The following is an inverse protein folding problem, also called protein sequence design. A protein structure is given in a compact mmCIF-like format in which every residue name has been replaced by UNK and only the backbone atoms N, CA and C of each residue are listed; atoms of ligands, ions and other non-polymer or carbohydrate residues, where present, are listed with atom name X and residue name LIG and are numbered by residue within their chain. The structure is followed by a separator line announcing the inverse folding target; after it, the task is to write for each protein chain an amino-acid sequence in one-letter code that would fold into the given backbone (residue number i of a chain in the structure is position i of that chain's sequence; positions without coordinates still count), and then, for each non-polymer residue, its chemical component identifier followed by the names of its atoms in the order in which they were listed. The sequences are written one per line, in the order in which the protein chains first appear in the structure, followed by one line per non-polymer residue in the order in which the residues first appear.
data_IF_248829687715
#
_entry.id   IF_248829687715
#
_cell.length_a   1.000
_cell.length_b   1.000
_cell.length_c   1.000
_cell.angle_alpha   90.00
_cell.angle_beta   90.00
_cell.angle_gamma   90.00
#
_symmetry.space_group_name_H-M   'P 1'
#
loop_
_entity.id
_entity.type
_entity.pdbx_description
1 polymer ?
#
# COMPACT_ATOMS: atom_id res chain seq x y z
N UNK A 1 55.10 -4.80 -19.44
CA UNK A 1 53.72 -3.88 -19.19
C UNK A 1 53.00 -5.16 -17.88
N UNK A 2 52.50 -4.40 -16.62
CA UNK A 2 52.43 -5.14 -15.41
C UNK A 2 51.53 -4.16 -14.81
N UNK A 3 52.00 -2.69 -14.81
CA UNK A 3 52.05 -1.84 -13.56
C UNK A 3 50.56 -1.19 -13.69
N UNK A 4 50.15 -1.08 -14.40
CA UNK A 4 48.82 -0.01 -14.95
C UNK A 4 47.50 -1.22 -14.30
N UNK A 5 47.43 -2.34 -14.41
CA UNK A 5 46.72 -3.17 -13.77
C UNK A 5 46.06 -3.27 -12.38
N UNK A 6 46.86 -3.17 -11.80
CA UNK A 6 47.10 -3.15 -10.32
C UNK A 6 46.42 -2.18 -9.34
N UNK A 7 46.60 -1.06 -10.30
CA UNK A 7 45.52 0.51 -9.99
C UNK A 7 44.38 0.52 -10.22
N UNK A 8 43.92 -0.08 -11.08
CA UNK A 8 42.83 -0.10 -11.80
C UNK A 8 41.63 -0.91 -10.94
N UNK A 9 42.06 -2.43 -10.55
CA UNK A 9 41.17 -3.43 -9.54
C UNK A 9 40.73 -2.37 -8.22
N UNK A 10 41.77 -2.07 -7.37
CA UNK A 10 40.99 -0.96 -6.15
C UNK A 10 40.54 0.42 -6.60
N UNK A 11 40.67 0.52 -7.90
CA UNK A 11 39.78 1.96 -8.26
C UNK A 11 37.98 1.30 -8.67
N UNK A 12 38.11 0.26 -9.50
CA UNK A 12 36.73 -0.80 -9.28
C UNK A 12 35.97 -1.28 -8.62
N UNK A 13 36.65 -1.75 -7.35
CA UNK A 13 36.21 -1.70 -5.66
C UNK A 13 35.64 -0.47 -5.32
N UNK A 14 36.31 0.44 -5.43
CA UNK A 14 36.03 1.29 -4.66
C UNK A 14 34.37 2.38 -5.59
N UNK A 15 34.16 2.33 -6.76
CA UNK A 15 33.48 3.15 -7.73
C UNK A 15 32.56 1.69 -7.58
N UNK A 16 32.19 0.50 -7.24
CA UNK A 16 31.50 -0.45 -6.85
C UNK A 16 30.58 -0.60 -5.18
N UNK A 17 31.26 -0.11 -4.97
CA UNK A 17 31.21 0.01 -3.27
C UNK A 17 30.38 1.01 -2.65
N UNK A 18 30.78 2.41 -3.65
CA UNK A 18 29.95 4.21 -3.50
C UNK A 18 28.70 3.77 -4.07
N UNK A 19 28.69 2.61 -5.25
CA UNK A 19 27.34 2.72 -6.25
C UNK A 19 26.72 1.93 -5.36
N UNK A 20 26.81 0.78 -5.30
CA UNK A 20 26.15 0.06 -4.32
C UNK A 20 25.63 0.77 -2.71
N UNK A 21 26.28 1.46 -2.17
CA UNK A 21 26.22 2.52 -0.95
C UNK A 21 24.97 3.54 -1.03
N UNK A 22 25.05 4.18 -2.18
CA UNK A 22 24.50 5.22 -2.90
C UNK A 22 22.91 4.49 -3.76
N UNK A 23 23.12 3.08 -4.29
CA UNK A 23 21.53 2.62 -4.48
C UNK A 23 20.42 2.19 -3.19
N UNK A 24 21.43 1.93 -2.04
CA UNK A 24 20.72 1.27 -0.80
C UNK A 24 20.51 2.56 -0.04
N UNK A 25 20.97 3.74 -0.06
CA UNK A 25 20.54 5.02 0.43
C UNK A 25 19.37 5.37 -0.52
N UNK A 26 19.35 5.52 -1.58
CA UNK A 26 17.92 5.38 -2.35
C UNK A 26 17.10 4.40 -2.30
N UNK A 27 17.42 3.32 -2.09
CA UNK A 27 16.22 2.06 -1.89
C UNK A 27 15.64 2.38 -0.34
N UNK A 28 16.40 2.77 0.36
CA UNK A 28 15.98 2.94 2.20
C UNK A 28 15.22 4.60 2.35
N UNK A 29 15.67 5.53 1.03
CA UNK A 29 15.35 7.11 1.27
C UNK A 29 13.32 6.77 0.72
N UNK A 30 13.37 6.26 -0.51
CA UNK A 30 11.85 5.93 -1.05
C UNK A 30 11.37 4.54 -0.61
N UNK A 31 11.88 3.71 0.81
CA UNK A 31 11.19 3.11 1.54
C UNK A 31 10.72 3.69 2.98
N UNK A 32 11.96 4.65 3.34
CA UNK A 32 11.42 5.59 4.36
C UNK A 32 9.91 6.73 3.77
N UNK A 33 9.94 7.11 2.19
CA UNK A 33 9.48 7.74 2.46
C UNK A 33 7.44 6.94 1.91
N UNK A 34 7.46 5.64 1.65
CA UNK A 34 6.70 4.42 1.75
C UNK A 34 6.16 4.48 3.64
N UNK A 35 6.86 4.75 4.49
CA UNK A 35 6.54 4.46 5.43
C UNK A 35 6.06 5.92 6.04
N UNK A 36 6.53 7.25 5.85
CA UNK A 36 6.07 8.38 6.37
C UNK A 36 5.21 8.73 5.55
N UNK A 37 4.56 8.40 4.45
CA UNK A 37 3.19 7.59 3.86
C UNK A 37 2.12 7.56 4.25
N UNK A 38 2.59 6.23 5.37
CA UNK A 38 1.65 5.19 5.90
C UNK A 38 1.49 6.35 7.25
N UNK A 39 2.05 7.22 8.04
CA UNK A 39 2.13 7.96 9.15
C UNK A 39 1.45 9.52 8.58
N UNK A 40 1.55 10.02 7.25
CA UNK A 40 1.28 11.37 6.65
C UNK A 40 -0.60 11.36 6.14
N UNK A 41 -1.05 10.34 5.92
CA UNK A 41 -2.65 10.08 5.84
C UNK A 41 -3.34 9.88 7.52
N UNK A 42 -2.50 9.62 8.07
CA UNK A 42 -2.78 9.62 9.44
C UNK A 42 -3.11 10.70 10.30
N UNK A 43 -3.61 11.60 10.04
CA UNK A 43 -4.02 12.92 10.68
C UNK A 43 -5.01 13.82 9.23
N UNK A 44 -5.39 13.46 8.94
CA UNK A 44 -6.97 13.58 8.07
C UNK A 44 -8.18 12.34 9.01
N UNK A 45 -9.20 13.03 9.94
CA UNK A 45 -9.93 11.77 9.91
C UNK A 45 -10.72 11.40 8.83
N UNK A 46 -10.61 12.10 7.70
CA UNK A 46 -11.42 11.70 6.31
C UNK A 46 -11.32 10.69 5.37
N UNK A 47 -9.91 10.29 5.75
CA UNK A 47 -9.21 9.87 4.46
C UNK A 47 -8.98 8.28 5.23
N UNK A 48 -8.90 7.21 4.34
CA UNK A 48 -8.94 5.80 4.83
C UNK A 48 -7.54 5.56 4.57
N UNK A 49 -6.94 5.61 3.32
CA UNK A 49 -5.99 5.36 2.32
C UNK A 49 -5.64 6.12 1.13
N UNK A 50 -4.24 6.60 0.96
CA UNK A 50 -4.07 7.12 -0.26
C UNK A 50 -2.93 6.41 -0.99
N UNK A 51 -2.68 6.58 -2.64
CA UNK A 51 -2.02 5.64 -3.52
C UNK A 51 -1.28 6.64 -4.33
N UNK A 52 -0.16 6.83 -5.00
CA UNK A 52 -0.17 7.27 -5.56
C UNK A 52 0.02 6.84 -7.12
N UNK A 53 -1.01 7.83 -7.92
CA UNK A 53 -0.98 7.91 -9.35
C UNK A 53 -0.47 8.37 -10.13
N UNK A 54 1.11 8.07 -10.55
CA UNK A 54 1.49 8.72 -11.85
C UNK A 54 2.22 9.98 -10.73
N UNK A 55 2.32 11.08 -10.83
CA UNK A 55 2.64 12.18 -10.33
C UNK A 55 1.78 12.43 -9.39
N UNK A 56 0.63 12.72 -9.25
CA UNK A 56 -0.74 12.97 -8.43
C UNK A 56 -0.68 11.83 -6.97
N UNK A 57 -1.92 12.06 -6.12
CA UNK A 57 -1.97 11.29 -5.35
C UNK A 57 -3.43 10.91 -5.44
N UNK A 58 -4.18 9.53 -4.95
CA UNK A 58 -5.41 9.85 -5.56
C UNK A 58 -6.25 9.02 -3.35
N UNK A 59 -6.54 9.75 -3.05
CA UNK A 59 -7.30 9.53 -1.67
C UNK A 59 -8.63 8.58 -1.89
N UNK A 60 -8.93 7.40 -0.68
CA UNK A 60 -10.02 7.02 -0.44
C UNK A 60 -10.65 8.01 0.65
N UNK A 61 -11.51 8.67 0.52
CA UNK A 61 -12.23 8.98 1.19
C UNK A 61 -13.16 8.10 2.55
N UNK A 62 -13.14 8.23 3.73
CA UNK A 62 -14.13 7.41 4.60
C UNK A 62 -15.56 7.22 4.66
N UNK A 63 -16.11 8.44 4.36
CA UNK A 63 -17.46 8.43 4.63
C UNK A 63 -17.93 7.78 3.52
N UNK A 64 -17.82 8.68 2.28
CA UNK A 64 -18.10 8.50 0.77
C UNK A 64 -17.72 7.21 0.08
N UNK A 65 -16.33 6.47 0.44
CA UNK A 65 -15.61 5.89 0.14
C UNK A 65 -15.23 5.83 -1.90
N UNK A 66 -15.44 7.27 -2.13
CA UNK A 66 -14.87 7.79 -3.23
C UNK A 66 -13.45 7.43 -3.05
N UNK A 67 -12.62 7.87 -4.47
CA UNK A 67 -11.29 8.28 -4.45
C UNK A 67 -11.25 9.85 -5.31
N UNK A 68 -10.66 10.24 -5.05
CA UNK A 68 -10.58 11.98 -5.21
C UNK A 68 -9.27 12.15 -5.36
N UNK A 69 -8.95 13.15 -6.30
CA UNK A 69 -7.23 13.30 -6.09
C UNK A 69 -7.21 13.91 -4.96
N UNK A 70 -5.78 14.42 -4.37
CA UNK A 70 -5.65 14.70 -3.19
C UNK A 70 -4.47 15.28 -3.45
N UNK A 71 -4.21 16.22 -3.08
CA UNK A 71 -2.52 16.66 -2.52
C UNK A 71 -2.32 17.48 -1.23
N UNK A 72 -1.18 17.22 -0.94
CA UNK A 72 -0.34 17.44 -0.08
C UNK A 72 0.51 18.88 0.27
N UNK A 73 -0.34 19.94 0.92
CA UNK A 73 0.27 21.15 1.18
C UNK A 73 0.85 21.10 2.37
N UNK A 74 2.04 20.88 2.56
CA UNK A 74 2.64 20.76 4.01
C UNK A 74 1.82 20.09 5.27
N UNK A 75 1.07 20.07 6.02
CA UNK A 75 0.19 19.05 7.21
C UNK A 75 -0.71 18.74 6.90
N UNK A 76 -1.60 19.64 5.61
CA UNK A 76 -3.17 19.57 4.97
C UNK A 76 -3.05 18.87 3.67
N UNK A 77 -4.04 17.99 3.87
CA UNK A 77 -4.71 17.07 2.67
C UNK A 77 -5.56 17.97 1.83
N UNK A 78 -5.54 18.30 1.18
CA UNK A 78 -6.99 18.95 0.41
C UNK A 78 -7.25 18.07 -0.91
N UNK A 79 -8.62 17.50 -1.07
CA UNK A 79 -9.38 16.76 -1.60
C UNK A 79 -9.80 17.42 -2.82
N UNK A 80 -9.72 16.86 -3.87
CA UNK A 80 -9.84 17.61 -5.14
C UNK A 80 -11.43 16.77 -5.61
N UNK A 81 -11.22 16.81 -6.89
CA UNK A 81 -12.23 16.46 -8.12
C UNK A 81 -12.27 14.49 -7.47
N UNK A 82 -13.37 13.94 -7.71
CA UNK A 82 -13.43 12.37 -8.15
C UNK A 82 -12.96 12.26 -8.90
N UNK A 83 -12.04 11.22 -9.05
CA UNK A 83 -11.08 10.32 -9.96
C UNK A 83 -11.19 8.72 -9.68
N UNK A 84 -10.78 8.32 -10.81
CA UNK A 84 -10.53 6.55 -10.71
C UNK A 84 -9.06 6.22 -9.84
N UNK A 85 -8.85 5.09 -9.54
CA UNK A 85 -7.85 4.84 -9.15
C UNK A 85 -7.78 3.25 -9.52
N UNK A 86 -6.47 2.75 -10.88
CA UNK A 86 -6.55 1.74 -10.92
C UNK A 86 -5.70 1.44 -10.36
N UNK A 87 -5.32 1.31 -8.96
CA UNK A 87 -4.50 0.51 -7.92
C UNK A 87 -5.11 -0.56 -7.15
N UNK A 88 -4.79 -1.85 -7.50
CA UNK A 88 -5.59 -2.60 -6.89
C UNK A 88 -5.93 -3.10 -5.34
N UNK A 89 -5.09 -2.81 -4.81
CA UNK A 89 -4.45 -2.53 -2.96
C UNK A 89 -5.49 -1.59 -2.41
N UNK A 90 -6.00 -0.30 -3.40
CA UNK A 90 -6.67 0.79 -3.69
C UNK A 90 -8.46 -0.05 -3.78
N UNK A 91 -8.43 -0.84 -4.86
CA UNK A 91 -10.37 -1.20 -5.29
C UNK A 91 -10.24 -2.42 -4.03
N UNK A 92 -9.33 -3.35 -3.85
CA UNK A 92 -9.43 -4.17 -2.33
C UNK A 92 -9.57 -3.49 -1.16
N UNK A 93 -9.39 -2.07 -0.88
CA UNK A 93 -9.69 -1.16 0.48
C UNK A 93 -11.02 -0.88 0.66
N UNK A 94 -11.13 0.14 -1.59
CA UNK A 94 -12.46 0.40 -0.56
C UNK A 94 -13.61 -0.89 -1.00
N UNK A 95 -13.16 -1.79 -1.61
CA UNK A 95 -14.20 -2.85 -1.98
C UNK A 95 -14.53 -3.49 -0.32
N UNK A 96 -14.42 -3.93 0.67
CA UNK A 96 -13.94 -4.34 1.81
C UNK A 96 -14.29 -3.09 2.89
N UNK A 97 -13.91 -2.21 2.59
CA UNK A 97 -14.53 -1.22 3.29
C UNK A 97 -16.32 -0.79 3.32
N UNK A 98 -16.18 -1.45 2.04
CA UNK A 98 -17.62 -1.20 1.16
C UNK A 98 -19.01 -2.34 2.11
N UNK A 99 -18.17 -3.54 2.26
CA UNK A 99 -18.69 -4.12 3.30
C UNK A 99 -18.58 -4.27 4.66
N UNK A 100 -18.10 -3.32 5.18
CA UNK A 100 -18.39 -2.61 6.24
C UNK A 100 -16.67 -4.07 7.40
N UNK A 101 -15.99 -4.38 6.54
CA UNK A 101 -15.03 -5.32 6.94
C UNK A 101 -14.04 -4.58 7.79
N UNK A 102 -13.92 -4.77 9.35
CA UNK A 102 -13.08 -4.47 10.02
C UNK A 102 -11.58 -4.98 9.97
N UNK A 103 -11.55 -6.61 9.11
CA UNK A 103 -10.04 -6.94 8.69
C UNK A 103 -10.20 -8.24 7.92
N UNK A 104 -9.06 -8.66 7.00
CA UNK A 104 -9.51 -9.48 6.48
C UNK A 104 -7.88 -10.07 6.66
N UNK A 105 -7.66 -11.34 7.01
CA UNK A 105 -6.80 -11.94 7.43
C UNK A 105 -6.78 -13.26 6.38
N UNK A 106 -4.95 -13.81 6.70
CA UNK A 106 -4.60 -15.30 6.64
C UNK A 106 -5.70 -16.19 7.41
N UNK A 107 -5.58 -17.30 6.91
CA UNK A 107 -6.32 -18.54 7.99
C UNK A 107 -5.61 -18.68 9.47
N UNK A 108 -4.50 -18.40 9.19
CA UNK A 108 -3.04 -18.47 10.52
C UNK A 108 -3.09 -17.19 11.32
N UNK A 109 -3.84 -16.32 10.73
CA UNK A 109 -4.55 -14.78 11.57
C UNK A 109 -2.86 -14.11 11.84
N UNK A 110 -1.91 -14.64 10.86
CA UNK A 110 -0.58 -13.99 11.23
C UNK A 110 -0.22 -12.73 9.98
N UNK A 111 -1.00 -12.17 9.10
CA UNK A 111 -1.29 -11.18 8.82
C UNK A 111 -2.62 -10.21 8.54
N UNK A 112 -2.63 -8.75 8.58
CA UNK A 112 -4.03 -8.59 8.43
C UNK A 112 -3.49 -7.41 7.10
N UNK A 113 -4.36 -7.87 6.00
CA UNK A 113 -4.43 -7.38 4.31
C UNK A 113 -4.75 -5.39 4.84
N UNK A 114 -5.79 -5.89 5.74
CA UNK A 114 -6.67 -4.11 5.68
C UNK A 114 -5.21 -3.17 6.92
N UNK A 115 -4.87 -3.83 7.59
CA UNK A 115 -4.04 -3.10 8.44
C UNK A 115 -2.88 -2.37 8.18
N UNK A 116 -2.63 -2.52 6.57
CA UNK A 116 -1.36 -2.21 5.46
C UNK A 116 -1.98 -1.63 3.95
N UNK A 117 -3.73 -1.24 4.42
CA UNK A 117 -4.40 -1.62 3.14
C UNK A 117 -3.53 -2.59 1.85
N UNK A 118 -3.30 -3.73 1.54
CA UNK A 118 -2.57 -4.15 0.82
C UNK A 118 -3.58 -5.14 0.18
N UNK A 119 -3.32 -5.59 -1.02
CA UNK A 119 -4.33 -6.48 -1.52
C UNK A 119 -3.63 -7.84 -0.90
N UNK A 120 -4.27 -8.63 -0.92
CA UNK A 120 -3.95 -10.45 -0.65
C UNK A 120 -4.28 -10.96 -2.20
N UNK A 121 -3.38 -12.08 -2.00
CA UNK A 121 -3.01 -12.87 -3.80
C UNK A 121 -4.49 -13.25 -3.38
N UNK A 122 -4.83 -12.91 -4.98
CA UNK A 122 -6.36 -13.47 -5.74
C UNK A 122 -6.40 -15.01 -5.76
N UNK A 123 -7.67 -15.11 -5.54
CA UNK A 123 -8.48 -16.39 -5.07
C UNK A 123 -7.79 -16.88 -4.06
N UNK A 124 -7.40 -16.97 -3.21
CA UNK A 124 -6.71 -17.22 -1.83
C UNK A 124 -8.10 -17.08 -1.09
N UNK A 125 -8.22 -18.39 -0.10
CA UNK A 125 -9.25 -18.50 1.49
C UNK A 125 -8.42 -17.51 2.26
N UNK A 126 -9.27 -16.78 2.75
CA UNK A 126 -8.67 -16.07 3.81
C UNK A 126 -9.95 -15.62 4.98
N UNK A 127 -10.16 -15.23 5.82
CA UNK A 127 -10.55 -14.77 6.85
C UNK A 127 -10.83 -13.64 6.79
N UNK A 128 -12.40 -13.08 6.69
CA UNK A 128 -13.40 -11.63 7.11
C UNK A 128 -13.70 -11.36 8.20
N UNK A 129 -13.81 -10.37 8.42
CA UNK A 129 -13.97 -9.94 9.65
C UNK A 129 -15.04 -8.92 10.15
N UNK A 130 -16.28 -9.09 10.44
CA UNK A 130 -16.93 -7.79 10.53
C UNK A 130 -17.22 -7.45 12.00
N UNK A 131 -18.16 -6.58 12.14
CA UNK A 131 -18.35 -6.17 13.71
C UNK A 131 -18.07 -7.03 14.89
N UNK A 132 -19.24 -8.47 14.15
CA UNK A 132 -20.09 -9.13 15.17
C UNK A 132 -19.33 -10.83 14.78
N UNK A 133 -19.02 -10.99 13.38
CA UNK A 133 -19.17 -12.47 12.80
C UNK A 133 -18.07 -12.52 11.60
N UNK A 134 -17.48 -13.29 12.31
CA UNK A 134 -16.30 -13.60 10.82
C UNK A 134 -16.27 -15.00 9.93
N UNK A 135 -16.43 -15.01 8.52
CA UNK A 135 -16.92 -15.39 7.78
C UNK A 135 -15.14 -16.07 7.07
N UNK A 136 -15.33 -17.23 5.89
CA UNK A 136 -14.07 -17.58 5.05
C UNK A 136 -14.39 -16.61 3.96
N UNK A 137 -13.85 -16.31 3.42
CA UNK A 137 -13.41 -15.15 2.17
C UNK A 137 -12.68 -15.41 0.73
N UNK A 138 -12.76 -15.15 -0.17
CA UNK A 138 -11.83 -14.78 -1.26
C UNK A 138 -12.01 -13.69 -1.89
N UNK A 139 -10.79 -12.95 -2.45
CA UNK A 139 -10.58 -11.31 -2.98
C UNK A 139 -10.27 -12.44 -4.72
N UNK A 140 -11.54 -11.70 -5.77
CA UNK A 140 -11.19 -11.79 -7.22
C UNK A 140 -10.14 -11.16 -7.71
N UNK A 141 -9.61 -9.79 -7.16
CA UNK A 141 -9.15 -9.07 -7.39
C UNK A 141 -10.02 -7.18 -7.95
N UNK A 142 -11.50 -7.96 -7.71
CA UNK A 142 -12.68 -6.50 -7.98
C UNK A 142 -13.67 -6.98 -6.51
N UNK A 143 -13.70 -7.94 -6.35
CA UNK A 143 -15.11 -7.95 -5.45
C UNK A 143 -14.67 -9.24 -4.15
N UNK A 144 -15.29 -9.16 -3.06
CA UNK A 144 -15.44 -10.01 -2.09
C UNK A 144 -17.08 -11.49 -2.25
N UNK A 145 -15.79 -12.44 -2.03
CA UNK A 145 -16.98 -13.52 -2.17
C UNK A 145 -16.71 -14.54 -0.77
N UNK A 146 -17.91 -14.57 0.07
CA UNK A 146 -18.05 -14.78 0.91
C UNK A 146 -18.46 -16.63 0.99
N UNK A 147 -18.20 -17.17 2.05
CA UNK A 147 -18.22 -18.76 2.29
C UNK A 147 -19.29 -17.99 2.97
N UNK A 148 -20.85 -18.91 2.78
CA UNK A 148 -22.33 -18.11 3.28
C UNK A 148 -22.55 -16.95 4.00
N UNK A 149 -22.72 -16.91 4.75
CA UNK A 149 -23.42 -15.40 5.29
C UNK A 149 -22.29 -14.42 5.24
N UNK A 150 -22.35 -13.01 4.67
CA UNK A 150 -21.43 -11.93 4.75
C UNK A 150 -21.23 -11.46 6.00
N UNK A 151 -20.04 -11.55 6.66
CA UNK A 151 -19.68 -10.38 8.43
C UNK A 151 -20.48 -9.47 8.24
N UNK A 152 -21.02 -9.20 9.39
CA UNK A 152 -21.28 -8.24 10.13
C UNK A 152 -20.72 -7.56 11.23
#
# INVERSE_FOLDING_TARGET
MKKELEGLLPALVIVTVTFSAIAALIFSANFYREKQQEAEVSNNPAIVAAWQTGKDYTCLTKDTLEFRKCEKQGEKITLGKKTDCPNEDAAFTKAGMGKSLLAVTTKSEDFNFFATAKAPPKNKVLTCYGHKTKADCIWDGTTFHFSGTEPK
#
